data_IF_517618927371
#
_entry.id   IF_517618927371
#
_cell.length_a   1.000
_cell.length_b   1.000
_cell.length_c   1.000
_cell.angle_alpha   90.00
_cell.angle_beta   90.00
_cell.angle_gamma   90.00
#
_symmetry.space_group_name_H-M   'P 1'
#
loop_
_entity.id
_entity.type
_entity.pdbx_description
1 polymer ?
#
# COMPACT_ATOMS: atom_id res chain seq x y z
N UNK A 1 -1.97 8.18 7.44
CA UNK A 1 -1.80 9.03 6.08
C UNK A 1 -3.34 8.26 5.76
N UNK A 2 -4.11 9.16 5.34
CA UNK A 2 -5.34 8.91 4.50
C UNK A 2 -5.18 9.80 3.05
N UNK A 3 -5.51 8.85 2.11
CA UNK A 3 -5.48 9.19 0.55
C UNK A 3 -6.90 9.56 0.47
N UNK A 4 -6.97 11.29 -0.14
CA UNK A 4 -8.01 11.72 -0.07
C UNK A 4 -8.75 11.52 -1.16
N UNK A 5 -10.38 11.22 -1.09
CA UNK A 5 -11.00 11.16 -2.18
C UNK A 5 -11.87 12.19 -2.41
N UNK A 6 -11.85 12.57 -3.57
CA UNK A 6 -12.64 13.96 -3.73
C UNK A 6 -14.29 13.90 -4.08
N UNK A 7 -15.02 12.34 -4.26
CA UNK A 7 -16.23 12.35 -4.51
C UNK A 7 -17.23 12.08 -3.43
N UNK A 8 -17.05 12.23 -2.33
CA UNK A 8 -17.84 12.49 -1.20
C UNK A 8 -19.15 12.64 -1.14
N UNK A 9 -20.46 11.66 -2.33
CA UNK A 9 -21.41 12.31 -2.51
C UNK A 9 -22.46 10.97 -2.53
N UNK A 10 -23.49 11.38 -2.07
CA UNK A 10 -24.36 10.23 -1.96
C UNK A 10 -24.80 9.12 -2.63
N UNK A 11 -24.85 7.63 -1.91
CA UNK A 11 -25.36 6.45 -1.73
C UNK A 11 -26.29 6.03 -3.05
N UNK A 12 -26.54 6.19 -4.16
CA UNK A 12 -27.17 5.24 -5.23
C UNK A 12 -27.11 4.71 -6.65
N UNK A 13 -26.62 5.93 -7.41
CA UNK A 13 -26.00 5.13 -9.05
C UNK A 13 -24.56 4.16 -8.78
N UNK A 14 -24.68 3.43 -7.30
CA UNK A 14 -23.61 3.26 -6.64
C UNK A 14 -22.24 2.59 -7.09
N UNK A 15 -22.77 1.30 -7.91
CA UNK A 15 -21.23 0.14 -7.78
C UNK A 15 -20.35 0.29 -9.10
N UNK A 16 -20.93 1.25 -10.20
CA UNK A 16 -19.29 0.93 -11.17
C UNK A 16 -18.68 2.50 -11.05
N UNK A 17 -19.24 3.20 -10.66
CA UNK A 17 -18.50 4.41 -10.07
C UNK A 17 -17.31 5.28 -8.66
N UNK A 18 -17.59 3.84 -7.66
CA UNK A 18 -16.90 4.55 -6.82
C UNK A 18 -15.59 3.37 -6.09
N UNK A 19 -15.06 3.16 -7.28
CA UNK A 19 -14.15 2.15 -6.74
C UNK A 19 -12.97 2.68 -7.73
N UNK A 20 -12.41 3.54 -7.69
CA UNK A 20 -11.03 4.11 -8.38
C UNK A 20 -9.82 3.36 -8.18
N UNK A 21 -9.53 2.15 -9.04
CA UNK A 21 -8.50 2.08 -8.64
C UNK A 21 -7.09 2.74 -8.95
N UNK A 22 -5.82 2.69 -8.10
CA UNK A 22 -4.56 3.38 -8.07
C UNK A 22 -3.76 2.43 -7.88
N UNK A 23 -2.35 2.33 -8.52
CA UNK A 23 -1.05 2.00 -7.97
C UNK A 23 -0.88 2.98 -7.61
N UNK A 24 -0.18 2.39 -5.95
CA UNK A 24 0.73 2.64 -5.07
C UNK A 24 2.01 2.08 -5.10
N UNK A 25 2.88 3.22 -4.84
CA UNK A 25 4.59 2.24 -4.76
C UNK A 25 4.87 3.02 -3.35
N UNK A 26 4.98 1.87 -2.85
CA UNK A 26 5.87 2.38 -1.03
C UNK A 26 7.06 1.82 -1.76
N UNK A 27 8.45 2.36 -1.13
CA UNK A 27 9.73 2.60 -0.89
C UNK A 27 10.30 3.22 0.72
N UNK A 28 10.88 2.27 1.30
CA UNK A 28 12.02 2.63 2.21
C UNK A 28 13.11 3.14 2.16
N UNK A 29 13.94 4.07 2.57
CA UNK A 29 15.41 4.03 2.53
C UNK A 29 16.20 2.86 3.02
N UNK A 30 15.51 2.22 4.24
CA UNK A 30 16.35 1.18 4.92
C UNK A 30 15.07 0.05 5.07
N UNK A 31 15.67 -0.48 5.74
CA UNK A 31 14.55 -1.70 6.40
C UNK A 31 13.81 -2.48 5.49
N UNK A 32 12.33 -2.34 5.89
CA UNK A 32 11.32 -3.64 5.26
C UNK A 32 9.76 -2.99 5.33
N UNK A 33 9.15 -2.94 4.42
CA UNK A 33 7.52 -3.00 4.96
C UNK A 33 6.63 -4.63 4.68
N UNK A 34 5.65 -4.49 6.06
CA UNK A 34 4.55 -5.65 5.65
C UNK A 34 3.48 -4.81 5.47
N UNK A 35 2.27 -5.04 4.70
CA UNK A 35 0.76 -4.87 5.21
C UNK A 35 0.57 -6.09 5.94
N UNK A 36 0.21 -5.56 7.51
CA UNK A 36 -0.26 -5.64 8.94
C UNK A 36 -1.44 -7.07 8.55
N UNK A 37 -0.68 -8.00 8.54
CA UNK A 37 -1.67 -9.84 8.29
C UNK A 37 -0.74 -9.85 9.92
N UNK A 38 -1.34 -10.84 10.76
CA UNK A 38 -0.78 -11.49 11.34
C UNK A 38 -1.16 -13.07 10.35
N UNK A 39 -0.31 -13.45 10.26
CA UNK A 39 0.09 -14.60 9.30
C UNK A 39 -1.26 -15.79 9.59
N UNK A 40 -2.25 -15.66 8.45
CA UNK A 40 -3.05 -16.57 8.16
C UNK A 40 -2.03 -17.15 6.92
N UNK A 41 -1.61 -18.43 7.41
CA UNK A 41 -0.80 -19.51 6.35
C UNK A 41 -1.92 -20.08 5.83
N UNK A 42 -2.18 -19.85 4.71
CA UNK A 42 -2.93 -20.75 3.58
C UNK A 42 -2.13 -21.52 2.82
N UNK A 43 -1.95 -22.92 2.45
CA UNK A 43 -1.11 -23.56 1.85
C UNK A 43 -1.84 -24.25 0.67
N UNK A 44 -0.99 -23.88 -0.83
CA UNK A 44 -2.04 -24.38 -2.01
C UNK A 44 -0.28 -25.28 -2.17
N UNK A 45 -0.63 -26.92 -2.17
CA UNK A 45 -0.21 -27.78 -3.02
C UNK A 45 1.25 -27.83 -2.34
N UNK A 46 1.43 -27.38 -0.81
CA UNK A 46 2.21 -27.89 0.02
C UNK A 46 3.44 -27.13 0.45
N UNK A 47 3.32 -25.95 -0.63
CA UNK A 47 4.22 -24.64 -0.75
C UNK A 47 3.39 -23.99 0.26
N UNK A 48 4.28 -22.91 1.42
CA UNK A 48 3.65 -21.69 1.79
C UNK A 48 3.17 -20.73 0.82
N UNK A 49 1.62 -20.38 0.92
CA UNK A 49 1.01 -19.33 -0.03
C UNK A 49 0.47 -18.44 1.13
N UNK A 50 1.41 -17.85 1.34
CA UNK A 50 0.40 -16.69 2.21
C UNK A 50 -1.13 -16.24 1.37
N UNK A 51 -2.06 -16.75 1.75
CA UNK A 51 -3.20 -15.76 1.29
C UNK A 51 -3.22 -15.06 2.23
N UNK A 52 -2.86 -13.68 2.09
CA UNK A 52 -2.84 -12.08 2.57
C UNK A 52 -4.33 -11.88 3.11
N UNK A 53 -4.83 -12.52 4.42
CA UNK A 53 -6.48 -12.40 4.28
C UNK A 53 -6.67 -11.00 4.60
N UNK A 54 -7.31 -10.58 3.55
CA UNK A 54 -7.34 -8.79 3.70
C UNK A 54 -6.21 -8.27 2.69
N UNK A 55 -5.60 -8.93 1.51
CA UNK A 55 -4.66 -8.44 0.40
C UNK A 55 -5.69 -8.77 -0.85
N UNK A 56 -6.68 -9.56 -0.73
CA UNK A 56 -8.15 -10.04 -1.49
C UNK A 56 -7.99 -8.72 -2.39
N UNK A 57 -7.77 -8.78 -3.45
CA UNK A 57 -7.79 -7.89 -4.98
C UNK A 57 -7.26 -6.60 -5.07
N UNK A 58 -5.93 -6.92 -4.22
CA UNK A 58 -4.88 -6.61 -4.67
C UNK A 58 -3.93 -7.14 -5.77
N UNK A 59 -3.32 -6.29 -6.88
CA UNK A 59 -2.26 -6.93 -7.83
C UNK A 59 -0.75 -6.20 -7.60
N UNK A 60 -0.38 -7.49 -7.12
CA UNK A 60 1.32 -6.91 -6.70
C UNK A 60 2.24 -6.86 -8.27
N UNK A 61 2.78 -5.44 -8.32
CA UNK A 61 3.74 -5.67 -9.02
C UNK A 61 4.88 -5.79 -8.87
N UNK A 62 5.61 -5.26 -7.98
CA UNK A 62 6.69 -5.39 -6.93
C UNK A 62 6.14 -6.01 -5.30
N UNK A 63 7.29 -6.62 -4.75
CA UNK A 63 7.38 -7.18 -3.66
C UNK A 63 5.99 -8.03 -3.44
N UNK A 64 5.75 -8.72 -2.07
CA UNK A 64 4.58 -9.89 -1.52
C UNK A 64 3.59 -9.26 -0.57
N UNK A 65 4.11 -8.37 0.08
CA UNK A 65 3.42 -7.82 1.26
C UNK A 65 4.40 -7.60 2.41
N UNK A 66 5.04 -8.88 2.40
CA UNK A 66 6.31 -9.06 3.65
C UNK A 66 6.85 -8.88 3.72
N UNK A 67 7.91 -8.00 4.30
CA UNK A 67 9.19 -7.70 4.71
C UNK A 67 9.91 -7.09 3.27
N UNK A 68 9.16 -6.50 2.44
CA UNK A 68 9.47 -5.85 1.14
C UNK A 68 10.47 -4.61 1.32
N UNK A 69 11.47 -4.13 0.99
CA UNK A 69 11.59 -2.78 0.84
C UNK A 69 11.06 -2.13 -0.13
N UNK A 70 10.53 -2.43 -1.54
CA UNK A 70 9.78 -1.66 -1.51
C UNK A 70 8.21 -2.68 -2.01
N UNK A 71 6.93 -1.73 -2.17
CA UNK A 71 5.63 -2.61 -2.52
C UNK A 71 5.10 -1.20 -3.61
N UNK A 72 5.03 -2.55 -4.37
CA UNK A 72 4.05 -2.02 -5.66
C UNK A 72 2.81 -2.59 -5.66
N UNK A 73 1.84 -2.07 -6.08
CA UNK A 73 0.62 -2.53 -6.22
C UNK A 73 -0.50 -2.22 -6.75
N UNK A 74 -1.37 -2.23 -7.32
CA UNK A 74 -3.07 -1.96 -7.65
C UNK A 74 -4.02 -2.32 -7.22
N UNK A 75 -4.85 -1.73 -6.43
CA UNK A 75 -6.05 -2.21 -5.77
C UNK A 75 -6.91 -0.87 -5.74
N UNK A 76 -8.20 -1.00 -5.30
CA UNK A 76 -8.94 0.05 -5.13
C UNK A 76 -8.58 1.47 -3.54
N UNK A 77 -9.07 2.68 -4.35
CA UNK A 77 -8.39 3.48 -2.85
C UNK A 77 -9.20 3.14 -1.61
N UNK A 78 -9.77 2.52 -1.46
CA UNK A 78 -10.49 1.67 -0.48
C UNK A 78 -9.28 0.85 0.41
N UNK A 79 -9.20 -0.05 -0.10
CA UNK A 79 -8.44 -1.27 0.07
C UNK A 79 -6.97 -0.98 0.20
N UNK A 80 -6.28 -0.20 -0.27
CA UNK A 80 -5.12 0.68 0.00
C UNK A 80 -5.28 1.68 0.56
N UNK A 81 -5.86 2.24 1.17
CA UNK A 81 -6.11 3.05 2.96
C UNK A 81 -6.17 1.79 3.60
N UNK A 82 -7.23 0.92 3.75
CA UNK A 82 -6.92 -0.48 4.53
C UNK A 82 -5.96 -0.56 4.75
N UNK A 83 -5.39 -1.04 4.14
CA UNK A 83 -3.91 -1.67 3.98
C UNK A 83 -2.55 -0.55 5.11
N UNK A 84 -2.54 0.54 4.41
CA UNK A 84 -2.02 1.94 5.11
C UNK A 84 -2.22 2.28 6.27
N UNK A 85 -3.50 1.88 7.07
CA UNK A 85 -3.72 1.63 7.97
C UNK A 85 -2.87 1.01 9.16
N UNK A 86 -3.16 -0.15 8.62
CA UNK A 86 -2.14 -1.85 9.39
C UNK A 86 -0.57 -1.74 8.49
N UNK A 87 -0.11 -0.42 7.86
CA UNK A 87 1.06 -0.70 7.33
C UNK A 87 2.02 -0.64 9.10
N UNK A 88 3.17 -2.03 8.94
CA UNK A 88 3.88 -2.40 9.55
C UNK A 88 5.72 -2.29 8.74
N UNK A 89 6.29 -1.57 9.84
CA UNK A 89 7.87 -0.82 9.41
C UNK A 89 9.07 -1.73 9.78
N UNK A 90 9.84 -2.42 9.52
CA UNK A 90 10.79 -3.46 10.11
C UNK A 90 11.99 -2.65 10.11
N UNK A 91 12.44 -1.62 11.16
CA UNK A 91 14.22 -1.18 10.59
C UNK A 91 15.21 -2.39 10.89
N UNK A 92 15.36 -3.52 10.42
CA UNK A 92 16.69 -4.49 10.79
C UNK A 92 17.89 -3.75 10.38
N UNK A 93 17.81 -3.41 9.27
CA UNK A 93 18.90 -2.97 8.41
C UNK A 93 19.11 -1.60 8.93
N UNK A 94 18.12 -0.83 9.44
CA UNK A 94 18.62 1.10 9.35
C UNK A 94 19.59 1.33 10.55
N UNK A 95 20.51 0.07 11.23
CA UNK A 95 21.54 0.63 11.80
C UNK A 95 21.73 1.85 12.77
N UNK A 96 20.05 2.19 13.02
CA UNK A 96 19.45 3.52 14.31
C UNK A 96 19.75 4.42 13.77
N UNK A 97 19.89 4.49 11.65
CA UNK A 97 19.54 5.50 11.40
C UNK A 97 18.14 5.64 11.06
N UNK A 98 17.46 7.10 11.02
CA UNK A 98 16.26 7.58 10.82
C UNK A 98 15.95 7.17 9.16
N UNK A 99 14.78 6.54 8.81
CA UNK A 99 14.41 6.11 7.61
C UNK A 99 13.53 7.01 6.76
N UNK A 100 13.35 6.65 5.81
CA UNK A 100 12.70 7.34 5.00
C UNK A 100 11.44 7.11 4.11
N UNK A 101 9.90 7.15 4.39
CA UNK A 101 9.19 6.22 3.55
C UNK A 101 8.64 7.26 2.08
N UNK A 102 8.82 6.91 1.18
CA UNK A 102 9.05 7.64 -0.18
C UNK A 102 6.98 6.76 -0.37
N UNK A 103 6.47 7.40 -1.12
CA UNK A 103 5.03 7.09 -1.42
C UNK A 103 4.50 7.84 -2.28
N UNK A 104 4.21 6.85 -3.48
CA UNK A 104 3.92 7.10 -5.12
C UNK A 104 2.65 6.96 -5.08
N UNK A 105 1.61 7.61 -5.56
CA UNK A 105 -0.03 6.86 -5.96
C UNK A 105 -0.41 7.30 -7.41
N UNK A 106 -0.81 6.83 -8.54
CA UNK A 106 -0.75 6.91 -9.91
C UNK A 106 -2.11 6.48 -9.85
N UNK A 107 -3.02 7.30 -10.36
CA UNK A 107 -4.37 7.31 -10.37
C UNK A 107 -4.78 6.56 -11.32
N UNK A 108 -3.84 6.35 -12.37
CA UNK A 108 -4.09 5.33 -13.67
C UNK A 108 -5.27 5.73 -14.76
N UNK A 109 -5.41 7.29 -14.34
CA UNK A 109 -6.11 8.29 -15.48
C UNK A 109 -7.43 7.99 -14.97
N UNK A 110 -8.27 7.83 -13.70
CA UNK A 110 -9.61 8.19 -13.07
C UNK A 110 -9.85 9.05 -12.64
N UNK A 111 -8.72 10.11 -12.93
CA UNK A 111 -8.89 11.23 -12.15
C UNK A 111 -8.77 12.19 -12.67
N UNK A 112 -9.40 13.74 -13.16
CA UNK A 112 -8.80 14.62 -13.79
C UNK A 112 -9.25 14.33 -15.38
N UNK A 113 -8.16 15.71 -16.13
CA UNK A 113 -8.38 15.24 -17.16
C UNK A 113 -6.82 15.52 -17.96
N UNK A 114 -6.27 14.72 -19.14
CA UNK A 114 -5.15 14.75 -19.00
C UNK A 114 -4.22 13.69 -19.22
N UNK A 115 -4.88 12.39 -18.76
CA UNK A 115 -4.13 11.42 -18.54
C UNK A 115 -3.83 10.98 -17.45
N UNK A 116 -3.16 9.93 -16.66
CA UNK A 116 -3.07 9.70 -15.51
C UNK A 116 -2.05 10.90 -15.00
N UNK A 117 -2.74 11.11 -13.24
CA UNK A 117 -2.05 11.80 -12.28
C UNK A 117 -1.31 11.51 -11.32
N UNK A 118 -0.24 11.74 -10.85
CA UNK A 118 0.49 11.01 -9.96
C UNK A 118 0.79 12.13 -8.61
N UNK A 119 0.86 11.49 -7.56
CA UNK A 119 1.15 12.33 -6.12
C UNK A 119 2.06 11.65 -5.91
N UNK A 120 3.02 12.31 -5.06
CA UNK A 120 4.07 11.75 -4.22
C UNK A 120 4.69 12.53 -2.87
N UNK A 121 4.80 11.96 -1.95
CA UNK A 121 5.42 12.23 -0.33
C UNK A 121 6.25 11.70 -0.17
N UNK A 122 7.03 11.71 0.76
CA UNK A 122 8.01 11.24 2.01
C UNK A 122 7.41 11.83 3.21
N UNK A 123 7.67 10.48 4.53
CA UNK A 123 7.65 10.73 5.47
C UNK A 123 9.15 10.52 6.37
N UNK A 124 9.32 10.98 7.44
CA UNK A 124 10.13 10.63 7.69
C UNK A 124 9.90 9.70 9.01
N UNK A 125 10.69 8.44 9.46
CA UNK A 125 10.58 7.18 10.45
C UNK A 125 11.58 7.31 11.32
N UNK A 126 11.60 8.01 12.22
CA UNK A 126 12.84 8.30 13.25
C UNK A 126 13.10 7.25 13.51
N UNK A 127 13.93 7.20 13.72
CA UNK A 127 14.96 5.83 14.64
C UNK A 127 14.95 5.77 15.96
N UNK A 128 14.28 4.36 16.38
CA UNK A 128 13.88 4.30 17.92
C UNK A 128 15.25 4.77 19.09
N UNK A 129 14.89 5.46 20.16
CA UNK A 129 15.73 6.16 21.36
C UNK A 129 15.74 4.76 21.58
N UNK A 130 17.20 4.58 21.63
CA UNK A 130 17.97 3.45 21.75
C UNK A 130 17.95 3.78 23.93
#
# INVERSE_FOLDING_TARGET
>A
MQLADPDNEAFSDWFAKRVHSARLRLSVSCGTLSFGIVMDTDYTWGKEYGSIAGTEGMTFHEGDGTEDPVLDVTSTLHHLNGQLLRLVFHPADCHGVNATLAVELDDLGHYGAGGPLKAYREVLIPAPLG
#
